data_IF_527989327247
#
_entry.id   IF_527989327247
#
_cell.length_a   1.000
_cell.length_b   1.000
_cell.length_c   1.000
_cell.angle_alpha   90.00
_cell.angle_beta   90.00
_cell.angle_gamma   90.00
#
_symmetry.space_group_name_H-M   'P 1'
#
loop_
_entity.id
_entity.type
_entity.pdbx_description
1 polymer ?
#
# COMPACT_ATOMS: atom_id res chain seq x y z
N UNK A 1 2.17 -4.33 0.54
CA UNK A 1 1.97 -3.00 -0.16
C UNK A 1 1.50 -3.03 -1.21
N UNK A 2 0.82 -4.14 -1.74
CA UNK A 2 -0.56 -3.64 -3.06
C UNK A 2 -1.04 -5.39 -2.77
N UNK A 3 -2.23 -5.03 -3.54
CA UNK A 3 -2.94 -6.51 -3.61
C UNK A 3 -2.74 -7.53 -5.20
N UNK A 4 -1.96 -6.49 -6.23
CA UNK A 4 -1.13 -7.46 -7.25
C UNK A 4 0.00 -8.34 -7.30
N UNK A 5 -0.50 -9.26 -6.28
CA UNK A 5 0.60 -10.56 -6.61
C UNK A 5 1.51 -10.49 -7.45
N UNK A 6 1.78 -10.23 -8.56
CA UNK A 6 2.85 -10.02 -9.57
C UNK A 6 3.61 -9.07 -9.04
N UNK A 7 3.22 -7.34 -8.75
CA UNK A 7 3.75 -6.68 -8.45
C UNK A 7 4.50 -6.86 -6.95
N UNK A 8 3.72 -7.47 -6.05
CA UNK A 8 3.98 -7.58 -4.73
C UNK A 8 5.49 -8.76 -4.65
N UNK A 9 5.07 -9.70 -5.63
CA UNK A 9 6.41 -10.09 -5.59
C UNK A 9 7.84 -9.59 -6.22
N UNK A 10 7.48 -8.45 -6.81
CA UNK A 10 8.90 -8.41 -7.70
C UNK A 10 9.35 -7.02 -6.72
N UNK A 11 8.57 -6.32 -5.56
CA UNK A 11 9.11 -5.00 -4.74
C UNK A 11 8.89 -6.31 -3.13
N UNK A 12 8.96 -7.22 -2.88
CA UNK A 12 8.54 -7.93 -2.06
C UNK A 12 8.49 -9.83 -2.00
N UNK A 13 9.69 -10.02 -2.68
CA UNK A 13 10.09 -11.55 -3.37
C UNK A 13 10.19 -12.90 -1.92
N UNK A 14 10.37 -11.88 -0.67
CA UNK A 14 10.47 -13.02 0.19
C UNK A 14 9.19 -12.77 0.79
N UNK A 15 8.22 -12.08 0.67
CA UNK A 15 6.15 -11.78 1.47
C UNK A 15 5.57 -13.34 1.36
N UNK A 16 5.15 -13.56 2.18
CA UNK A 16 3.73 -14.04 1.99
C UNK A 16 2.94 -13.30 0.98
N UNK A 17 2.18 -14.23 0.11
CA UNK A 17 1.49 -13.58 -0.98
C UNK A 17 0.35 -13.00 -0.02
N UNK A 18 -0.70 -12.00 -0.80
CA UNK A 18 -1.17 -11.18 -0.76
C UNK A 18 -2.32 -12.10 0.57
N UNK A 19 -2.94 -13.52 -0.13
CA UNK A 19 -4.17 -14.04 0.26
C UNK A 19 -3.78 -14.53 1.76
N UNK A 20 -2.33 -15.71 1.75
CA UNK A 20 -2.10 -15.53 3.15
C UNK A 20 -2.26 -14.60 4.20
N UNK A 21 -1.64 -13.28 3.85
CA UNK A 21 -1.52 -12.21 5.13
C UNK A 21 -3.02 -11.95 5.10
N UNK A 22 -4.16 -11.92 4.12
CA UNK A 22 -5.34 -11.79 4.66
C UNK A 22 -6.03 -13.00 5.21
N UNK A 23 -5.85 -14.03 5.25
CA UNK A 23 -6.21 -15.11 6.40
C UNK A 23 -5.59 -15.28 6.98
N UNK A 24 -4.33 -14.79 7.39
CA UNK A 24 -3.66 -14.42 8.89
C UNK A 24 -4.53 -13.54 9.57
N UNK A 25 -5.02 -11.95 8.77
CA UNK A 25 -5.59 -10.73 9.74
C UNK A 25 -6.96 -11.43 9.80
N UNK A 26 -7.75 -12.12 9.01
CA UNK A 26 -8.71 -12.96 9.74
C UNK A 26 -8.53 -13.80 10.88
N UNK A 27 -7.82 -14.90 11.01
CA UNK A 27 -7.47 -15.79 11.98
C UNK A 27 -7.54 -14.96 13.27
N UNK A 28 -6.51 -14.04 13.24
CA UNK A 28 -5.96 -13.00 14.23
C UNK A 28 -7.41 -11.97 15.06
N UNK A 29 -8.21 -11.89 14.36
CA UNK A 29 -9.21 -10.79 14.27
C UNK A 29 -10.79 -11.71 14.90
N UNK A 30 -10.98 -13.09 14.10
CA UNK A 30 -11.50 -14.04 14.53
C UNK A 30 -11.36 -14.31 16.07
N UNK A 31 -9.89 -14.23 16.41
CA UNK A 31 -9.07 -14.94 17.82
C UNK A 31 -9.24 -13.46 18.62
N UNK A 32 -10.25 -12.44 18.51
CA UNK A 32 -10.29 -11.39 19.19
C UNK A 32 -8.45 -10.48 19.95
N UNK A 33 -7.99 -11.01 18.71
CA UNK A 33 -6.48 -10.26 18.84
C UNK A 33 -6.71 -8.78 17.81
N UNK A 34 -6.53 -7.81 18.49
CA UNK A 34 -6.80 -6.38 17.75
C UNK A 34 -5.55 -6.37 16.91
N UNK A 35 -6.16 -6.29 15.16
CA UNK A 35 -5.51 -6.27 14.17
C UNK A 35 -5.77 -5.13 13.43
N UNK A 36 -4.53 -4.60 12.72
CA UNK A 36 -3.92 -3.79 11.97
C UNK A 36 -3.35 -3.92 10.47
N UNK A 37 -3.61 -2.94 9.47
CA UNK A 37 -3.04 -2.92 8.70
C UNK A 37 -2.01 -1.77 8.53
N UNK A 38 -0.68 -1.65 7.53
CA UNK A 38 -0.07 -0.86 7.52
C UNK A 38 0.24 -0.89 5.87
N UNK A 39 -0.51 0.09 5.11
CA UNK A 39 -0.52 0.30 4.27
C UNK A 39 1.15 1.16 3.72
N UNK A 40 1.99 0.57 3.66
CA UNK A 40 3.34 1.08 2.93
C UNK A 40 4.33 0.84 2.37
N UNK A 41 5.38 1.02 1.29
CA UNK A 41 4.96 2.59 0.94
C UNK A 41 4.28 2.24 0.10
N UNK A 42 2.86 3.23 -0.17
CA UNK A 42 1.79 3.73 -1.37
C UNK A 42 2.73 3.76 -2.55
N UNK A 43 2.32 2.49 -3.68
CA UNK A 43 3.19 2.55 -4.83
C UNK A 43 2.37 3.52 -5.65
N UNK A 44 2.90 4.82 -6.26
CA UNK A 44 1.70 4.69 -7.72
C UNK A 44 1.77 3.44 -8.21
N UNK A 45 0.33 3.80 -8.85
CA UNK A 45 0.02 3.18 -9.97
C UNK A 45 -0.57 1.78 -9.55
N UNK A 46 0.39 1.33 -8.52
CA UNK A 46 0.02 -0.06 -8.00
C UNK A 46 -0.26 -0.60 -7.46
N UNK A 47 -0.49 0.48 -5.88
CA UNK A 47 -1.11 0.49 -4.92
C UNK A 47 -2.85 0.71 -5.04
N UNK A 48 -3.91 -0.02 -4.92
CA UNK A 48 -4.79 -0.01 -4.74
C UNK A 48 -5.67 -0.03 -3.77
N UNK A 49 -5.60 1.67 -3.07
CA UNK A 49 -6.05 1.50 -1.80
C UNK A 49 -7.66 1.01 -2.00
N UNK A 50 -8.51 1.53 -2.93
CA UNK A 50 -9.74 1.02 -2.32
C UNK A 50 -10.05 -0.88 -2.40
N UNK A 51 -9.67 -1.54 -2.68
CA UNK A 51 -9.31 -3.08 -2.93
C UNK A 51 -8.49 -3.18 -1.77
N UNK A 52 -7.83 -2.74 -1.38
CA UNK A 52 -7.16 -3.35 -0.11
C UNK A 52 -8.04 -3.05 0.95
N UNK A 53 -8.61 -1.80 0.97
CA UNK A 53 -9.79 -1.22 2.24
C UNK A 53 -11.01 -2.73 2.06
N UNK A 54 -11.36 -2.69 1.02
CA UNK A 54 -12.51 -3.45 0.66
C UNK A 54 -12.44 -5.11 1.03
N UNK A 55 -10.90 -5.69 0.83
CA UNK A 55 -10.54 -6.95 1.08
C UNK A 55 -10.31 -7.18 2.37
N UNK A 56 -10.06 -6.17 3.09
CA UNK A 56 -9.29 -6.12 4.82
C UNK A 56 -10.40 -5.69 5.68
N UNK A 57 -11.10 -4.75 5.88
CA UNK A 57 -12.13 -4.15 6.18
C UNK A 57 -12.80 -4.51 7.43
N UNK A 58 -13.08 -5.97 7.32
CA UNK A 58 -13.95 -6.87 8.39
C UNK A 58 -12.84 -7.79 9.22
N UNK A 59 -11.46 -7.52 8.83
CA UNK A 59 -10.75 -7.88 9.96
C UNK A 59 -9.39 -7.76 10.69
N UNK A 60 -9.83 -5.72 10.36
CA UNK A 60 -9.26 -5.08 11.22
C UNK A 60 -9.83 -3.77 11.77
N UNK A 61 -9.08 -3.37 12.94
CA UNK A 61 -9.43 -2.44 14.10
C UNK A 61 -9.00 -1.10 13.60
N UNK A 62 -7.68 -0.88 12.98
CA UNK A 62 -6.96 0.30 12.58
C UNK A 62 -6.13 0.14 11.26
N UNK A 63 -5.40 1.08 10.76
CA UNK A 63 -5.21 1.29 9.58
C UNK A 63 -3.82 2.09 9.85
N UNK A 64 -3.14 2.32 9.13
CA UNK A 64 -1.60 3.20 8.54
C UNK A 64 -1.58 2.92 7.37
N UNK A 65 -1.27 4.82 6.98
CA UNK A 65 -0.73 4.57 5.80
C UNK A 65 0.88 5.02 6.00
N UNK A 66 1.93 5.05 4.70
CA UNK A 66 2.97 5.41 4.10
C UNK A 66 3.00 6.30 3.10
N UNK A 67 3.58 7.20 2.77
CA UNK A 67 4.08 7.93 1.46
C UNK A 67 5.10 6.93 0.77
N UNK A 68 5.35 7.10 -0.54
CA UNK A 68 6.23 6.02 -0.91
C UNK A 68 7.72 7.53 -0.60
N UNK A 69 8.83 7.00 -0.24
CA UNK A 69 10.27 7.91 -0.19
C UNK A 69 10.25 8.11 -1.11
N UNK A 70 11.16 9.21 -1.70
CA UNK A 70 11.54 9.51 -2.92
C UNK A 70 13.25 10.05 -2.87
N UNK A 71 13.47 10.13 -1.66
CA UNK A 71 14.72 10.73 -1.08
C UNK A 71 15.82 9.33 -0.86
N UNK A 72 17.28 10.11 -0.85
CA UNK A 72 18.28 9.59 -0.65
C UNK A 72 18.19 7.84 -1.80
N UNK A 73 18.12 8.22 -2.94
CA UNK A 73 17.76 6.90 -3.96
C UNK A 73 16.93 5.75 -3.75
N UNK A 74 16.04 6.02 -2.75
CA UNK A 74 15.11 4.95 -2.82
C UNK A 74 13.95 5.10 -4.10
N UNK A 75 13.43 6.11 -4.99
CA UNK A 75 12.90 6.60 -5.90
C UNK A 75 13.86 5.41 -7.04
N UNK A 76 15.19 5.90 -7.35
CA UNK A 76 16.21 5.11 -8.09
C UNK A 76 15.74 3.65 -8.22
N UNK A 77 16.17 3.36 -7.15
CA UNK A 77 15.71 1.97 -6.66
C UNK A 77 14.32 1.13 -7.04
N UNK A 78 13.42 1.32 -6.81
CA UNK A 78 12.04 1.03 -7.16
C UNK A 78 12.10 1.09 -8.80
N UNK A 79 12.53 2.22 -9.46
CA UNK A 79 12.78 2.53 -10.88
C UNK A 79 12.96 1.75 -11.69
N UNK A 80 14.79 0.92 -11.01
CA UNK A 80 15.75 -0.11 -11.94
C UNK A 80 15.27 -1.20 -11.37
N UNK A 81 14.25 -1.67 -10.15
CA UNK A 81 13.60 -2.68 -10.12
C UNK A 81 12.05 -3.10 -11.42
N UNK A 82 11.61 -2.09 -11.90
CA UNK A 82 10.71 -1.87 -12.57
C UNK A 82 11.31 -1.70 -13.75
N UNK A 83 12.56 -1.20 -14.58
CA UNK A 83 13.30 -2.00 -15.54
C UNK A 83 13.65 -3.11 -15.99
N UNK A 84 14.31 -3.77 -14.37
CA UNK A 84 15.03 -4.97 -14.62
C UNK A 84 13.83 -5.78 -14.73
N UNK A 85 12.42 -5.71 -14.51
CA UNK A 85 11.41 -6.68 -14.75
C UNK A 85 10.71 -6.27 -15.80
N UNK A 86 10.93 -5.30 -17.22
CA UNK A 86 10.28 -5.29 -18.64
C UNK A 86 8.92 -4.55 -17.86
N UNK A 87 8.72 -3.29 -16.78
CA UNK A 87 7.36 -3.32 -16.55
C UNK A 87 7.48 -1.82 -17.39
N UNK A 88 6.68 -1.94 -18.79
CA UNK A 88 6.06 -0.18 -19.25
C UNK A 88 4.89 0.59 -18.31
N UNK A 89 5.72 1.52 -17.55
CA UNK A 89 5.22 2.74 -17.14
C UNK A 89 5.83 3.43 -15.83
N UNK A 90 7.45 2.99 -15.85
CA UNK A 90 8.33 3.96 -15.10
C UNK A 90 8.13 5.21 -15.12
N UNK A 91 7.89 5.79 -16.13
CA UNK A 91 8.39 7.61 -16.49
C UNK A 91 6.70 7.96 -15.76
N UNK A 92 6.15 6.98 -16.01
CA UNK A 92 4.47 7.73 -15.26
C UNK A 92 4.85 7.28 -13.44
N UNK A 93 5.28 6.07 -13.32
CA UNK A 93 5.30 6.33 -11.89
C UNK A 93 6.51 6.89 -11.35
N UNK A 94 7.26 7.53 -11.96
CA UNK A 94 8.30 8.46 -11.65
C UNK A 94 7.69 10.11 -11.49
N UNK A 95 6.93 9.95 -12.26
CA UNK A 95 6.38 11.43 -12.51
C UNK A 95 4.99 11.55 -11.56
N UNK A 96 4.28 10.70 -11.19
CA UNK A 96 3.16 10.35 -10.21
C UNK A 96 4.19 10.75 -8.93
N UNK A 97 5.07 9.88 -9.05
CA UNK A 97 6.44 9.46 -7.40
C UNK A 97 6.77 10.97 -6.79
N UNK A 98 6.57 11.91 -7.58
CA UNK A 98 7.26 13.37 -7.58
C UNK A 98 6.23 14.22 -7.58
N UNK A 99 4.63 14.34 -8.12
CA UNK A 99 3.48 14.56 -8.11
C UNK A 99 2.83 15.13 -6.47
N UNK A 100 2.83 16.32 -6.19
CA UNK A 100 2.29 16.70 -5.16
C UNK A 100 0.63 16.78 -5.07
N UNK A 101 -0.25 16.85 -6.08
CA UNK A 101 -1.80 16.90 -6.22
C UNK A 101 -2.10 15.73 -6.22
N UNK A 102 -1.25 14.57 -7.09
CA UNK A 102 -1.17 13.01 -6.62
C UNK A 102 -1.61 12.97 -5.13
N UNK A 103 -0.30 13.08 -4.54
CA UNK A 103 0.28 12.89 -2.99
C UNK A 103 -1.10 13.29 -2.04
N UNK A 104 -1.95 14.22 -2.53
CA UNK A 104 -2.94 15.05 -2.00
C UNK A 104 -3.92 14.22 -1.99
N UNK A 105 -4.13 13.59 -3.43
CA UNK A 105 -6.17 12.71 -3.58
C UNK A 105 -5.68 11.52 -2.81
N UNK A 106 -4.50 11.18 -2.79
CA UNK A 106 -3.84 9.40 -2.33
C UNK A 106 -4.33 9.54 -0.86
N UNK A 107 -3.58 10.82 0.11
CA UNK A 107 -4.43 11.15 1.20
C UNK A 107 -5.66 11.20 1.41
N UNK A 108 -6.08 12.19 0.52
CA UNK A 108 -7.60 12.59 0.51
C UNK A 108 -8.50 11.06 0.40
N UNK A 109 -8.08 10.05 -0.59
CA UNK A 109 -8.45 8.56 -0.75
C UNK A 109 -8.48 7.83 0.52
N UNK A 110 -7.47 7.46 0.77
CA UNK A 110 -7.17 6.65 1.98
C UNK A 110 -7.86 6.88 3.34
N UNK A 111 -8.29 8.47 4.18
CA UNK A 111 -9.30 8.90 4.71
C UNK A 111 -10.53 8.89 4.76
N UNK A 112 -10.97 8.96 3.44
CA UNK A 112 -12.42 8.96 3.11
C UNK A 112 -12.84 7.02 3.00
N UNK A 113 -11.75 6.71 2.43
CA UNK A 113 -11.80 4.65 2.65
C UNK A 113 -11.89 4.42 4.37
N UNK A 114 -11.08 5.33 5.37
CA UNK A 114 -11.22 4.83 6.53
C UNK A 114 -12.51 5.05 7.22
N UNK A 115 -12.83 6.34 6.69
CA UNK A 115 -14.05 6.84 6.71
C UNK A 115 -15.47 5.88 6.58
N UNK A 116 -15.15 5.42 5.52
CA UNK A 116 -16.63 4.57 4.61
C UNK A 116 -16.65 3.13 5.33
N UNK A 117 -15.67 2.99 6.08
CA UNK A 117 -15.25 1.54 6.73
C UNK A 117 -15.15 1.73 8.28
N UNK A 118 -15.57 3.16 8.66
CA UNK A 118 -15.60 2.91 10.30
C UNK A 118 -14.01 2.53 10.86
N UNK A 119 -12.61 2.80 10.58
CA UNK A 119 -11.46 2.71 10.94
C UNK A 119 -10.89 3.22 11.30
N UNK A 120 -10.63 3.08 12.43
CA UNK A 120 -9.17 4.02 13.18
C UNK A 120 -8.33 4.01 12.24
N UNK A 121 -7.88 5.48 12.03
CA UNK A 121 -6.80 6.05 11.91
C UNK A 121 -5.31 5.99 12.28
N UNK A 122 -4.83 4.82 12.63
CA UNK A 122 -3.77 5.51 13.77
C UNK A 122 -1.98 6.55 13.08
N UNK A 123 -2.35 6.44 11.80
CA UNK A 123 -1.01 7.25 11.22
C UNK A 123 -1.05 7.19 9.94
N UNK A 124 -0.47 8.80 8.88
CA UNK A 124 -0.07 9.00 7.98
C UNK A 124 0.80 9.28 7.46
N UNK A 125 2.33 8.24 7.38
CA UNK A 125 3.47 9.04 7.39
C UNK A 125 4.22 9.99 6.19
N UNK A 126 4.54 10.81 5.94
CA UNK A 126 4.73 11.42 5.09
C UNK A 126 7.03 11.65 5.31
N UNK A 127 7.66 11.85 3.85
CA UNK A 127 9.37 12.02 4.33
C UNK A 127 9.96 13.21 3.79
#
# INVERSE_FOLDING_TARGET
TTTDEKISQIFEPGASSTEKRIEALETLHSSKINTYIFIGPILPIYTNLSDIFFKTNKFIDSVWGEKLNTKYGALSRMESTLIKNKIDSVDKFSCLANDKDFWISIRKEFFNLASKYNLHVTGFYDH
#
